data_IF_666603610211
#
_entry.id   IF_666603610211
#
_cell.length_a   1.000
_cell.length_b   1.000
_cell.length_c   1.000
_cell.angle_alpha   90.00
_cell.angle_beta   90.00
_cell.angle_gamma   90.00
#
_symmetry.space_group_name_H-M   'P 1'
#
loop_
_entity.id
_entity.type
_entity.pdbx_description
1 polymer ?
#
# COMPACT_ATOMS: atom_id res chain seq x y z
N UNK A 1 -22.00 -4.66 -21.85
CA UNK A 1 -21.21 -4.48 -21.01
C UNK A 1 -21.19 -5.40 -19.80
N UNK A 2 -20.89 -6.58 -19.43
CA UNK A 2 -21.21 -6.87 -18.23
C UNK A 2 -21.27 -6.69 -16.35
N UNK A 3 -22.78 -5.83 -15.95
CA UNK A 3 -22.66 -5.37 -15.00
C UNK A 3 -21.13 -5.88 -14.30
N UNK A 4 -20.50 -4.80 -13.52
CA UNK A 4 -19.84 -4.83 -12.30
C UNK A 4 -20.22 -6.15 -10.84
N UNK A 5 -19.49 -7.01 -10.87
CA UNK A 5 -19.74 -7.95 -9.48
C UNK A 5 -18.88 -7.67 -8.58
N UNK A 6 -19.69 -6.70 -7.65
CA UNK A 6 -19.30 -6.46 -6.25
C UNK A 6 -18.92 -7.82 -5.32
N UNK A 7 -19.58 -8.61 -5.68
CA UNK A 7 -19.79 -9.92 -4.88
C UNK A 7 -18.63 -10.86 -4.88
N UNK A 8 -17.83 -10.64 -6.51
CA UNK A 8 -16.89 -11.84 -6.95
C UNK A 8 -14.96 -10.99 -5.73
N UNK A 9 -15.41 -9.64 -6.18
CA UNK A 9 -14.71 -8.49 -5.86
C UNK A 9 -14.31 -8.60 -3.78
N UNK A 10 -15.61 -8.91 -3.72
CA UNK A 10 -15.30 -9.43 -1.76
C UNK A 10 -14.45 -10.47 -1.84
N UNK A 11 -15.30 -11.44 -2.44
CA UNK A 11 -14.79 -12.78 -2.78
C UNK A 11 -12.97 -13.07 -2.57
N UNK A 12 -12.56 -12.27 -3.39
CA UNK A 12 -11.25 -12.17 -4.08
C UNK A 12 -10.56 -11.45 -2.66
N UNK A 13 -11.25 -10.54 -2.07
CA UNK A 13 -9.94 -9.39 -1.52
C UNK A 13 -10.50 -10.20 -0.11
N UNK A 14 -11.29 -11.31 0.50
CA UNK A 14 -11.45 -11.66 1.76
C UNK A 14 -9.96 -12.87 1.69
N UNK A 15 -9.91 -13.43 0.40
CA UNK A 15 -9.00 -14.57 0.47
C UNK A 15 -7.60 -13.96 0.34
N UNK A 16 -7.56 -12.77 -0.83
CA UNK A 16 -6.10 -12.68 -0.83
C UNK A 16 -5.67 -12.10 0.66
N UNK A 17 -6.93 -10.94 1.28
CA UNK A 17 -5.78 -11.04 2.79
C UNK A 17 -5.70 -12.21 3.85
N UNK A 18 -6.50 -13.34 3.44
CA UNK A 18 -6.11 -14.58 4.19
C UNK A 18 -4.42 -15.10 3.53
N UNK A 19 -4.75 -15.39 2.34
CA UNK A 19 -3.23 -15.29 1.75
C UNK A 19 -1.95 -14.78 2.25
N UNK A 20 -1.70 -13.43 2.00
CA UNK A 20 -1.07 -12.59 2.58
C UNK A 20 -0.47 -12.97 3.87
N UNK A 21 -1.55 -13.34 4.61
CA UNK A 21 -1.28 -13.20 6.37
C UNK A 21 -0.90 -14.78 7.19
N UNK A 22 -1.51 -15.46 5.90
CA UNK A 22 -0.96 -16.98 6.22
C UNK A 22 0.85 -16.98 5.23
N UNK A 23 1.21 -16.17 4.42
CA UNK A 23 2.48 -16.30 4.19
C UNK A 23 3.38 -15.55 4.75
N UNK A 24 3.19 -14.34 5.32
CA UNK A 24 3.45 -13.22 6.17
C UNK A 24 3.42 -14.40 7.47
N UNK A 25 2.45 -14.54 8.01
CA UNK A 25 3.31 -15.30 9.33
C UNK A 25 4.27 -16.83 9.33
N UNK A 26 4.03 -17.52 8.20
CA UNK A 26 4.82 -18.35 7.94
C UNK A 26 6.00 -18.00 7.88
N UNK A 27 6.95 -16.77 6.94
CA UNK A 27 8.31 -16.34 7.34
C UNK A 27 8.70 -15.82 8.63
N UNK A 28 7.42 -15.13 9.18
CA UNK A 28 7.74 -14.16 10.70
C UNK A 28 7.86 -15.54 12.13
N UNK A 29 6.92 -16.83 11.89
CA UNK A 29 6.36 -17.41 13.12
C UNK A 29 5.22 -16.96 13.94
N UNK A 30 4.74 -15.83 13.70
CA UNK A 30 3.95 -15.18 14.53
C UNK A 30 2.28 -15.17 13.40
N UNK A 31 1.38 -15.61 14.38
CA UNK A 31 0.10 -15.46 13.55
C UNK A 31 -0.11 -13.94 13.85
N UNK A 32 -0.96 -13.90 12.89
CA UNK A 32 -2.17 -12.30 13.19
C UNK A 32 -3.00 -12.33 13.90
N UNK A 33 -3.62 -11.49 14.74
CA UNK A 33 -4.59 -11.22 15.67
C UNK A 33 -5.26 -10.41 14.67
N UNK A 34 -6.70 -11.34 14.55
CA UNK A 34 -7.89 -10.82 13.97
C UNK A 34 -8.99 -9.77 14.56
N UNK A 35 -9.08 -8.43 14.40
CA UNK A 35 -10.38 -7.78 14.74
C UNK A 35 -11.40 -7.50 13.90
N UNK A 36 -12.42 -7.85 13.81
CA UNK A 36 -13.80 -7.71 12.89
C UNK A 36 -14.63 -6.52 13.74
N UNK A 37 -14.62 -5.91 12.53
CA UNK A 37 -15.65 -4.31 13.18
C UNK A 37 -16.68 -4.31 11.66
N UNK A 38 -17.87 -3.62 12.46
CA UNK A 38 -18.97 -3.04 11.73
C UNK A 38 -19.12 -1.69 11.75
N UNK A 39 -19.54 -0.51 10.98
CA UNK A 39 -19.80 0.53 10.97
C UNK A 39 -20.94 0.76 10.93
N UNK A 40 -21.83 2.11 11.82
CA UNK A 40 -23.04 2.22 11.75
C UNK A 40 -23.67 3.06 10.44
N UNK A 41 -22.78 3.23 9.87
CA UNK A 41 -23.02 4.26 8.71
C UNK A 41 -23.18 2.86 7.16
N UNK A 42 -23.19 1.64 7.94
CA UNK A 42 -23.10 1.11 6.83
C UNK A 42 -21.54 0.37 6.42
N UNK A 43 -21.50 -1.39 6.63
CA UNK A 43 -20.43 -2.14 6.41
C UNK A 43 -19.30 -2.33 7.69
N UNK A 44 -18.36 -2.22 6.99
CA UNK A 44 -16.99 -3.03 8.15
C UNK A 44 -16.13 -3.63 7.83
N UNK A 45 -15.40 -4.26 8.36
CA UNK A 45 -14.33 -4.89 8.18
C UNK A 45 -13.27 -5.66 8.92
N UNK A 46 -12.39 -6.62 8.39
CA UNK A 46 -11.63 -7.45 9.30
C UNK A 46 -10.20 -6.77 9.20
N UNK A 47 -9.59 -6.34 10.16
CA UNK A 47 -8.22 -5.77 10.54
C UNK A 47 -7.65 -6.88 11.20
N UNK A 48 -6.49 -7.04 10.70
CA UNK A 48 -5.54 -8.17 11.12
C UNK A 48 -3.82 -7.20 11.61
N UNK A 49 -3.64 -8.07 12.47
CA UNK A 49 -2.30 -7.15 13.40
C UNK A 49 -1.32 -8.02 13.23
N UNK A 50 -0.14 -8.26 13.53
CA UNK A 50 1.03 -8.48 13.91
C UNK A 50 2.09 -7.90 14.55
N UNK A 51 2.18 -8.00 15.68
CA UNK A 51 3.04 -7.16 16.48
C UNK A 51 4.28 -8.10 17.54
N UNK A 52 5.36 -7.64 17.47
CA UNK A 52 6.33 -7.89 18.36
C UNK A 52 6.87 -9.71 17.94
N UNK A 53 6.67 -9.67 16.03
CA UNK A 53 6.84 -10.98 15.46
C UNK A 53 8.56 -11.20 15.74
N UNK A 54 9.13 -12.11 15.04
CA UNK A 54 10.16 -12.65 14.55
C UNK A 54 11.16 -11.76 13.78
N UNK A 55 10.63 -11.46 12.43
CA UNK A 55 10.88 -10.47 12.07
C UNK A 55 10.34 -9.49 11.74
N UNK A 56 9.28 -8.89 11.99
CA UNK A 56 8.27 -7.96 11.33
C UNK A 56 7.93 -7.61 12.72
N UNK A 57 8.65 -6.52 13.12
CA UNK A 57 7.90 -5.44 14.39
C UNK A 57 6.30 -5.15 14.61
N UNK A 58 5.98 -4.81 12.99
CA UNK A 58 4.65 -4.69 13.21
C UNK A 58 4.33 -5.19 11.79
N UNK A 59 3.39 -5.99 11.41
CA UNK A 59 1.99 -5.80 10.15
C UNK A 59 1.28 -5.70 10.11
N UNK A 60 0.15 -5.13 9.48
CA UNK A 60 -1.16 -4.99 9.36
C UNK A 60 -1.38 -5.51 8.06
N UNK A 61 -2.95 -6.25 7.94
CA UNK A 61 -3.69 -6.34 6.41
C UNK A 61 -5.24 -6.25 6.83
N UNK A 62 -5.39 -5.16 6.60
CA UNK A 62 -6.74 -4.21 7.00
C UNK A 62 -7.87 -4.80 5.41
N UNK A 63 -8.49 -5.64 5.79
CA UNK A 63 -9.83 -5.76 4.85
C UNK A 63 -11.11 -4.48 5.19
N UNK A 64 -11.34 -3.77 4.43
CA UNK A 64 -12.56 -2.85 4.62
C UNK A 64 -13.67 -3.07 3.18
N UNK A 65 -14.59 -2.67 3.82
CA UNK A 65 -16.15 -3.05 2.72
C UNK A 65 -17.40 -2.00 3.51
N UNK A 66 -17.32 -0.83 2.78
CA UNK A 66 -17.90 0.09 3.60
C UNK A 66 -19.17 0.61 2.29
N UNK A 67 -20.00 0.81 2.91
CA UNK A 67 -21.16 1.45 2.00
C UNK A 67 -22.01 2.34 2.01
N UNK A 68 -22.72 2.99 1.66
CA UNK A 68 -23.75 4.50 2.29
C UNK A 68 -24.98 4.84 1.26
N UNK A 69 -26.09 5.11 1.52
CA UNK A 69 -27.11 5.62 0.55
C UNK A 69 -26.32 6.69 -0.22
N UNK A 70 -26.17 7.77 0.18
CA UNK A 70 -25.23 8.46 -0.72
C UNK A 70 -23.82 8.77 -0.67
N UNK A 71 -23.02 9.46 -1.49
CA UNK A 71 -21.53 9.79 -0.95
C UNK A 71 -21.77 11.46 -0.29
N UNK A 72 -20.48 11.78 0.29
CA UNK A 72 -20.44 12.76 1.03
C UNK A 72 -19.96 13.82 0.17
N UNK A 73 -20.67 14.85 0.45
CA UNK A 73 -20.53 16.06 -0.35
C UNK A 73 -18.81 16.60 -0.98
N UNK A 74 -18.46 16.38 -0.17
CA UNK A 74 -16.54 16.20 -0.22
C UNK A 74 -16.36 15.56 -1.15
N UNK A 75 -16.51 13.94 -1.47
CA UNK A 75 -16.57 13.55 -2.33
C UNK A 75 -16.81 13.37 -3.45
N UNK A 76 -17.92 14.23 -3.87
CA UNK A 76 -18.81 15.15 -5.50
C UNK A 76 -18.50 16.18 -5.64
N UNK A 77 -17.60 16.75 -4.86
CA UNK A 77 -17.03 18.34 -5.20
C UNK A 77 -16.69 18.49 -6.54
N UNK A 78 -15.41 17.06 -6.52
CA UNK A 78 -14.61 16.96 -8.00
C UNK A 78 -15.12 15.93 -8.77
N UNK A 79 -16.45 15.56 -8.23
CA UNK A 79 -17.13 14.08 -9.35
C UNK A 79 -18.53 14.41 -8.94
N UNK A 80 -18.94 15.23 -10.44
CA UNK A 80 -20.34 15.20 -10.19
C UNK A 80 -21.50 14.19 -10.33
N UNK A 81 -20.87 13.65 -11.21
CA UNK A 81 -21.31 11.82 -11.75
C UNK A 81 -21.73 11.83 -10.79
N UNK A 82 -20.43 11.32 -9.47
CA UNK A 82 -21.55 10.57 -8.17
C UNK A 82 -22.42 11.16 -7.20
N UNK A 83 -23.11 12.18 -7.63
CA UNK A 83 -23.92 12.87 -7.22
C UNK A 83 -25.34 11.93 -6.64
N UNK A 84 -25.81 11.72 -5.73
CA UNK A 84 -27.30 11.58 -5.67
C UNK A 84 -27.41 9.68 -6.05
N UNK A 85 -26.42 9.21 -6.36
CA UNK A 85 -25.67 7.37 -6.20
C UNK A 85 -25.42 7.31 -4.84
N UNK A 86 -25.79 5.92 -4.46
CA UNK A 86 -25.70 5.06 -3.67
C UNK A 86 -24.21 4.34 -3.70
N UNK A 87 -23.40 4.32 -3.06
CA UNK A 87 -21.92 3.82 -2.81
C UNK A 87 -21.53 2.60 -2.44
N UNK A 88 -20.76 1.62 -2.91
CA UNK A 88 -19.77 0.77 -1.91
C UNK A 88 -18.46 0.60 -2.59
N UNK A 89 -17.50 0.52 -1.81
CA UNK A 89 -15.99 1.16 -1.81
C UNK A 89 -15.44 -0.33 -0.82
N UNK A 90 -14.58 -1.01 -1.13
CA UNK A 90 -14.18 -2.40 -0.89
C UNK A 90 -12.41 -2.47 -1.10
N UNK A 91 -11.80 -3.10 -0.45
CA UNK A 91 -10.51 -3.23 -0.42
C UNK A 91 -9.49 -3.39 0.44
N UNK A 92 -8.20 -3.99 0.01
CA UNK A 92 -7.54 -4.57 1.16
C UNK A 92 -6.53 -3.54 1.16
N UNK A 93 -5.54 -3.22 2.48
CA UNK A 93 -4.26 -2.71 2.74
C UNK A 93 -3.83 -2.92 3.55
N UNK A 94 -2.13 -2.97 3.20
CA UNK A 94 -1.34 -3.38 4.02
C UNK A 94 -0.06 -2.85 4.17
N UNK A 95 1.07 -2.64 5.67
CA UNK A 95 1.73 -2.18 5.80
C UNK A 95 2.57 -3.00 6.78
N UNK A 96 3.91 -3.23 6.41
CA UNK A 96 4.83 -4.06 7.11
C UNK A 96 6.10 -3.39 7.43
N UNK A 97 6.30 -3.36 8.91
CA UNK A 97 7.27 -2.97 9.07
C UNK A 97 8.52 -3.94 10.17
N UNK A 98 9.59 -4.10 9.40
CA UNK A 98 10.53 -5.52 10.05
C UNK A 98 11.26 -4.64 11.19
N UNK A 99 11.99 -5.78 12.16
CA UNK A 99 12.92 -5.09 13.18
C UNK A 99 14.22 -4.75 12.49
N UNK A 100 14.71 -5.60 11.42
CA UNK A 100 16.08 -5.57 10.87
C UNK A 100 15.78 -3.89 9.92
N UNK A 101 16.74 -2.77 10.09
CA UNK A 101 16.67 -2.21 9.30
C UNK A 101 17.15 -2.61 7.42
N UNK A 102 18.13 -3.89 7.41
CA UNK A 102 17.86 -3.82 6.22
C UNK A 102 17.16 -4.50 4.88
N UNK A 103 15.74 -4.39 6.10
CA UNK A 103 14.73 -5.42 5.77
C UNK A 103 13.81 -3.98 5.25
N UNK A 104 13.10 -3.59 4.15
CA UNK A 104 12.62 -2.41 3.28
C UNK A 104 11.11 -2.22 4.33
N UNK A 105 10.70 -1.24 4.97
CA UNK A 105 9.25 -0.77 4.82
C UNK A 105 8.46 -1.35 3.63
N UNK A 106 7.20 -2.38 2.94
CA UNK A 106 6.59 -2.73 2.06
C UNK A 106 5.01 -1.81 2.25
N UNK A 107 4.42 -1.43 1.76
CA UNK A 107 3.00 -1.01 1.35
C UNK A 107 2.47 -1.75 -0.10
N UNK A 108 0.98 -2.02 0.60
CA UNK A 108 0.19 -2.58 -0.70
C UNK A 108 -0.89 -2.18 -0.85
N UNK A 109 -1.66 -1.96 -1.56
CA UNK A 109 -2.94 -1.91 -1.81
C UNK A 109 -3.75 -2.13 -2.72
N UNK A 110 -4.87 -2.73 -2.85
CA UNK A 110 -5.88 -3.07 -3.73
C UNK A 110 -7.54 -2.97 -3.56
N UNK A 111 -7.90 -2.08 -4.06
CA UNK A 111 -9.40 -1.67 -3.94
C UNK A 111 -10.52 -1.70 -5.25
N UNK A 112 -11.95 -1.25 -5.08
CA UNK A 112 -12.42 -0.95 -5.72
C UNK A 112 -13.94 -0.43 -5.53
N UNK A 113 -14.20 0.33 -6.30
CA UNK A 113 -15.38 0.92 -5.85
C UNK A 113 -16.70 0.85 -6.86
N UNK A 114 -17.91 1.41 -6.62
CA UNK A 114 -18.60 1.69 -8.02
C UNK A 114 -20.31 2.38 -6.55
N UNK A 115 -20.88 2.96 -7.95
CA UNK A 115 -21.36 4.22 -7.56
C UNK A 115 -23.08 3.72 -8.09
N UNK A 116 -24.40 3.44 -8.00
CA UNK A 116 -25.35 3.42 -8.52
C UNK A 116 -26.53 4.24 -8.25
N UNK A 117 -27.47 4.07 -9.13
CA UNK A 117 -28.67 5.10 -9.39
C UNK A 117 -29.22 4.58 -9.85
N UNK A 118 -30.75 4.46 -9.35
CA UNK A 118 -31.86 3.63 -10.58
C UNK A 118 -31.98 4.23 -12.28
N UNK A 119 -31.97 3.17 -12.99
CA UNK A 119 -31.93 4.29 -14.20
C UNK A 119 -30.77 4.99 -14.91
N UNK A 120 -29.50 4.59 -14.32
CA UNK A 120 -27.88 5.45 -15.19
C UNK A 120 -27.13 4.04 -14.91
N UNK A 121 -26.09 3.76 -15.52
CA UNK A 121 -25.23 2.93 -15.59
C UNK A 121 -24.49 3.54 -14.19
N UNK A 122 -23.83 2.68 -13.94
CA UNK A 122 -22.95 2.55 -12.96
C UNK A 122 -21.37 3.14 -13.19
N UNK A 123 -21.09 3.92 -12.01
CA UNK A 123 -19.90 4.46 -12.15
C UNK A 123 -18.97 3.32 -10.99
N UNK A 124 -17.50 3.35 -11.66
CA UNK A 124 -16.92 2.53 -11.52
C UNK A 124 -15.39 2.30 -11.42
N UNK A 125 -14.57 2.20 -10.63
CA UNK A 125 -13.33 1.52 -11.09
C UNK A 125 -12.30 1.28 -10.04
N UNK A 126 -11.23 0.19 -10.59
CA UNK A 126 -10.15 -0.19 -9.32
C UNK A 126 -9.57 0.98 -9.54
N UNK A 127 -8.21 0.59 -8.25
CA UNK A 127 -7.24 1.32 -7.72
C UNK A 127 -6.32 0.32 -6.81
N UNK A 128 -5.06 0.44 -6.66
CA UNK A 128 -4.21 0.09 -5.57
C UNK A 128 -2.92 0.23 -6.44
N UNK A 129 -1.96 -1.00 -5.99
CA UNK A 129 -0.10 -0.70 -6.01
C UNK A 129 0.51 -1.53 -4.43
N UNK A 130 1.69 -1.09 -5.19
CA UNK A 130 2.41 -1.07 -4.27
C UNK A 130 3.92 -1.02 -4.35
N UNK A 131 4.26 -0.04 -2.74
CA UNK A 131 5.70 0.50 -3.10
C UNK A 131 6.80 0.07 -1.99
N UNK A 132 7.91 0.34 -2.03
CA UNK A 132 9.21 -0.35 -1.13
C UNK A 132 9.90 0.61 -0.46
N UNK A 133 9.84 0.52 0.44
CA UNK A 133 10.61 1.58 1.43
C UNK A 133 11.87 1.33 2.41
N UNK A 134 13.40 1.31 1.38
CA UNK A 134 14.42 0.75 2.04
C UNK A 134 14.76 1.98 2.90
N UNK A 135 15.68 1.49 3.98
CA UNK A 135 16.41 2.32 4.98
C UNK A 135 17.64 2.11 4.29
N UNK A 136 18.17 1.38 3.91
CA UNK A 136 19.71 0.60 3.55
C UNK A 136 19.36 0.21 1.65
N UNK A 137 20.08 0.95 1.16
CA UNK A 137 20.18 0.61 -0.56
C UNK A 137 20.57 -0.92 -1.10
N UNK A 138 19.78 -1.83 -1.63
CA UNK A 138 20.50 -2.70 -1.95
C UNK A 138 19.78 -3.44 -3.66
N UNK A 139 20.59 -3.01 -4.67
CA UNK A 139 20.49 -2.45 -6.04
C UNK A 139 19.71 -4.26 -6.77
N UNK A 140 19.92 -5.31 -6.24
CA UNK A 140 19.58 -6.78 -6.48
C UNK A 140 17.78 -6.39 -5.69
N UNK A 141 17.70 -6.00 -4.66
CA UNK A 141 16.46 -5.81 -4.00
C UNK A 141 15.41 -5.25 -5.08
N UNK A 142 16.21 -4.04 -5.44
CA UNK A 142 15.84 -2.89 -6.29
C UNK A 142 14.97 -3.29 -7.87
N UNK A 143 16.31 -4.08 -8.32
CA UNK A 143 15.86 -4.50 -9.61
C UNK A 143 14.50 -5.86 -9.48
N UNK A 144 15.18 -6.81 -8.61
CA UNK A 144 13.76 -7.93 -8.54
C UNK A 144 12.52 -7.16 -7.94
N UNK A 145 12.16 -6.18 -6.96
CA UNK A 145 10.93 -5.14 -6.75
C UNK A 145 10.47 -5.09 -8.30
N UNK A 146 10.96 -4.20 -8.86
CA UNK A 146 10.31 -3.81 -10.12
C UNK A 146 10.82 -4.64 -11.39
N UNK A 147 11.20 -5.65 -11.05
CA UNK A 147 11.10 -6.93 -12.38
C UNK A 147 10.08 -7.73 -11.91
N UNK A 148 9.61 -7.81 -10.76
CA UNK A 148 8.22 -8.28 -10.60
C UNK A 148 6.97 -7.37 -10.91
N UNK A 149 7.22 -6.32 -10.54
CA UNK A 149 6.01 -5.26 -11.08
C UNK A 149 6.12 -5.00 -12.31
N UNK A 150 6.85 -5.08 -12.99
CA UNK A 150 6.75 -5.48 -14.51
C UNK A 150 6.04 -6.12 -15.48
N UNK A 151 6.87 -7.39 -14.70
CA UNK A 151 6.42 -8.81 -15.10
C UNK A 151 5.36 -9.39 -14.82
N UNK A 152 4.23 -8.77 -13.68
CA UNK A 152 2.75 -8.77 -13.26
C UNK A 152 2.06 -7.77 -14.59
N UNK A 153 2.99 -6.85 -14.88
CA UNK A 153 1.89 -5.27 -16.35
C UNK A 153 1.79 -6.43 -17.35
N UNK A 154 3.19 -7.20 -17.60
CA UNK A 154 3.22 -7.14 -18.88
C UNK A 154 2.23 -8.02 -19.58
N UNK A 155 1.14 -9.15 -19.05
CA UNK A 155 -0.08 -9.62 -19.70
C UNK A 155 -0.80 -8.64 -19.74
N UNK A 156 -1.37 -7.69 -19.65
CA UNK A 156 -1.62 -5.68 -19.48
C UNK A 156 -1.52 -5.38 -20.36
N UNK A 157 -0.55 -5.36 -21.13
CA UNK A 157 0.25 -4.23 -22.26
C UNK A 157 1.69 -3.71 -21.85
N UNK A 158 2.39 -3.43 -22.96
CA UNK A 158 4.18 -3.33 -22.36
C UNK A 158 4.18 -1.69 -21.70
N UNK A 159 3.03 -0.66 -21.91
CA UNK A 159 3.50 0.55 -21.10
C UNK A 159 2.43 0.51 -19.76
N UNK A 160 1.91 -0.29 -19.43
CA UNK A 160 1.33 -0.75 -18.27
C UNK A 160 2.42 -0.64 -16.86
N UNK A 161 3.42 -1.23 -17.06
CA UNK A 161 4.35 -0.79 -15.91
C UNK A 161 4.74 0.69 -16.15
N UNK A 162 5.52 1.26 -16.85
CA UNK A 162 6.41 2.34 -17.28
C UNK A 162 5.15 3.92 -16.60
N UNK A 163 3.95 3.18 -17.05
CA UNK A 163 2.80 4.03 -16.71
C UNK A 163 2.58 4.30 -15.30
N UNK A 164 2.68 2.78 -14.24
CA UNK A 164 2.34 2.94 -12.76
C UNK A 164 3.41 3.28 -12.11
N UNK A 165 4.24 2.87 -12.48
CA UNK A 165 5.75 3.30 -12.02
C UNK A 165 6.25 4.98 -11.88
N UNK A 166 5.17 5.18 -13.30
CA UNK A 166 5.55 6.82 -12.99
C UNK A 166 4.93 7.58 -12.19
N UNK A 167 3.73 7.02 -11.72
CA UNK A 167 2.52 7.40 -11.15
C UNK A 167 2.86 6.80 -10.11
N UNK A 168 3.34 6.10 -9.22
CA UNK A 168 3.71 5.53 -8.11
C UNK A 168 5.02 6.62 -7.48
N UNK A 169 5.93 6.66 -8.48
CA UNK A 169 6.76 7.66 -8.25
C UNK A 169 6.19 9.33 -7.76
N UNK A 170 5.58 9.86 -8.60
CA UNK A 170 5.08 11.27 -8.47
C UNK A 170 3.71 10.99 -7.32
N UNK A 171 3.03 10.03 -6.92
CA UNK A 171 1.99 9.44 -5.73
C UNK A 171 2.96 9.76 -4.42
N UNK A 172 4.12 8.74 -4.65
CA UNK A 172 4.61 8.89 -3.32
C UNK A 172 6.07 10.06 -2.60
N UNK A 173 6.03 11.14 -3.37
CA UNK A 173 7.02 11.87 -3.23
C UNK A 173 6.38 12.89 -2.39
N UNK A 174 7.55 12.89 -1.46
CA UNK A 174 7.98 14.04 -0.09
C UNK A 174 7.98 15.56 -0.59
N UNK A 175 6.59 16.20 -0.89
CA UNK A 175 7.24 17.80 -1.34
C UNK A 175 7.81 18.75 -0.04
N UNK A 176 7.54 18.63 1.11
CA UNK A 176 8.20 19.31 1.73
C UNK A 176 9.81 18.51 2.31
N UNK A 177 9.48 17.67 1.70
CA UNK A 177 11.37 16.96 2.03
C UNK A 177 11.98 17.06 0.53
N UNK A 178 11.29 17.50 -0.42
CA UNK A 178 11.87 17.12 -1.50
C UNK A 178 12.40 15.75 -1.88
N UNK A 179 12.25 14.67 -1.74
CA UNK A 179 12.62 13.08 -1.78
C UNK A 179 11.31 12.02 -2.03
N UNK A 180 11.95 11.65 -2.58
CA UNK A 180 11.08 9.78 -2.68
C UNK A 180 11.04 9.55 -1.15
N UNK A 181 9.82 8.63 -0.92
CA UNK A 181 9.35 7.71 0.01
C UNK A 181 10.23 6.40 0.33
N UNK A 182 10.36 6.09 -0.97
CA UNK A 182 11.08 5.31 -1.11
C UNK A 182 11.56 4.66 -2.53
N UNK A 183 11.55 3.57 -2.84
CA UNK A 183 11.98 3.54 -4.51
C UNK A 183 10.90 3.10 -5.70
N UNK A 184 9.51 3.22 -5.15
CA UNK A 184 8.60 3.46 -5.47
C UNK A 184 8.35 1.91 -5.91
N UNK A 185 7.41 1.52 -7.29
CA UNK A 185 6.67 0.07 -7.05
C UNK A 185 5.72 0.44 -8.17
N UNK A 186 4.02 0.44 -8.19
CA UNK A 186 3.16 0.39 -9.04
C UNK A 186 2.31 1.27 -8.43
N UNK A 187 1.91 2.11 -8.69
CA UNK A 187 0.13 2.88 -8.72
C UNK A 187 -0.56 3.16 -9.31
N UNK A 188 -1.92 2.72 -9.59
CA UNK A 188 -2.80 2.70 -10.35
C UNK A 188 -4.04 3.72 -9.72
N UNK A 189 -5.07 4.08 -10.39
CA UNK A 189 -6.04 4.42 -9.57
C UNK A 189 -7.01 4.56 -10.73
N UNK A 190 -8.52 4.77 -10.45
CA UNK A 190 -9.84 5.59 -11.95
C UNK A 190 -9.84 4.22 -13.14
N UNK A 191 -8.69 2.84 -12.53
CA UNK A 191 -8.87 1.93 -13.91
C UNK A 191 -10.35 1.41 -13.85
N UNK A 192 -10.77 1.58 -15.30
CA UNK A 192 -12.27 0.84 -15.67
C UNK A 192 -12.00 0.62 -17.72
N UNK A 193 -11.16 0.57 -17.83
CA UNK A 193 -11.19 0.51 -19.61
C UNK A 193 -10.47 -0.74 -19.45
N UNK A 194 -9.95 -1.47 -20.34
CA UNK A 194 -11.71 -1.75 -21.74
C UNK A 194 -12.20 -2.22 -20.75
N UNK A 195 -12.64 -3.16 -19.93
CA UNK A 195 -13.99 -3.66 -19.05
C UNK A 195 -13.40 -3.63 -17.87
N UNK A 196 -14.47 -4.37 -16.90
CA UNK A 196 -14.42 -5.07 -15.82
C UNK A 196 -13.38 -6.16 -15.25
N UNK A 197 -13.94 -7.38 -16.41
CA UNK A 197 -12.81 -8.52 -16.19
C UNK A 197 -11.61 -8.38 -16.55
N UNK A 198 -11.35 -7.11 -17.86
CA UNK A 198 -9.80 -7.13 -17.82
C UNK A 198 -9.27 -6.04 -16.72
N UNK A 199 -10.23 -5.05 -16.21
CA UNK A 199 -9.45 -4.13 -14.95
C UNK A 199 -9.30 -5.30 -13.66
N UNK A 200 -10.28 -6.15 -13.58
CA UNK A 200 -10.44 -7.15 -12.00
C UNK A 200 -9.13 -7.71 -12.32
N UNK A 201 -9.08 -8.45 -13.50
CA UNK A 201 -7.93 -9.48 -13.41
C UNK A 201 -6.55 -8.57 -12.87
N UNK A 202 -6.16 -7.19 -13.89
CA UNK A 202 -5.57 -6.53 -13.65
C UNK A 202 -5.12 -6.56 -11.95
N UNK A 203 -5.95 -5.82 -10.97
CA UNK A 203 -6.38 -5.73 -9.94
C UNK A 203 -5.58 -7.05 -9.00
N UNK A 204 -6.24 -8.22 -9.33
CA UNK A 204 -6.14 -9.75 -9.01
C UNK A 204 -4.56 -9.69 -9.25
N UNK A 205 -3.90 -10.00 -10.28
CA UNK A 205 -2.36 -9.96 -10.39
C UNK A 205 -1.32 -8.96 -9.06
N UNK A 206 -1.85 -7.99 -9.38
CA UNK A 206 -0.95 -7.14 -8.87
C UNK A 206 -1.24 -7.57 -6.64
N UNK A 207 -2.45 -7.71 -6.46
CA UNK A 207 -2.59 -8.07 -4.71
C UNK A 207 -1.93 -9.25 -4.58
N UNK A 208 -1.84 -10.65 -5.61
CA UNK A 208 -1.48 -11.64 -5.41
C UNK A 208 0.28 -11.70 -5.43
N UNK A 209 0.09 -10.98 -6.64
CA UNK A 209 1.95 -10.64 -6.82
C UNK A 209 3.38 -9.70 -6.00
N UNK A 210 2.51 -9.41 -4.47
CA UNK A 210 2.95 -8.52 -3.63
C UNK A 210 3.90 -9.04 -2.71
N UNK A 211 3.31 -10.52 -2.16
CA UNK A 211 4.55 -11.25 -1.49
C UNK A 211 5.40 -12.02 -2.34
N UNK A 212 5.06 -11.99 -3.58
CA UNK A 212 6.37 -13.09 -4.31
C UNK A 212 7.40 -11.50 -5.08
N UNK A 213 6.70 -10.21 -4.72
CA UNK A 213 7.88 -8.97 -5.00
C UNK A 213 8.52 -8.75 -3.38
N UNK A 214 7.85 -9.51 -2.24
CA UNK A 214 8.75 -8.87 -0.88
C UNK A 214 8.99 -9.79 -0.39
N UNK A 215 8.42 -10.95 -0.28
CA UNK A 215 9.12 -12.04 1.00
C UNK A 215 10.70 -12.76 0.48
N UNK A 216 11.25 -12.52 -0.97
CA UNK A 216 12.30 -12.83 -1.31
C UNK A 216 13.83 -11.58 -0.83
N UNK A 217 13.14 -10.68 -0.56
CA UNK A 217 14.17 -9.42 -0.18
C UNK A 217 14.03 -10.00 1.38
N UNK A 218 12.80 -9.86 2.08
CA UNK A 218 12.67 -10.46 3.34
C UNK A 218 13.99 -11.53 3.77
N UNK A 219 13.65 -13.06 2.87
CA UNK A 219 14.84 -13.87 3.01
C UNK A 219 16.43 -13.33 2.66
N UNK A 220 16.32 -12.24 2.27
CA UNK A 220 17.92 -12.67 1.86
C UNK A 220 18.66 -11.24 2.94
N UNK A 221 17.57 -10.79 3.88
CA UNK A 221 17.95 -9.53 4.32
C UNK A 221 17.64 -9.74 6.05
N UNK A 222 16.65 -10.60 6.19
CA UNK A 222 16.00 -10.39 7.90
C UNK A 222 17.17 -11.32 8.58
N UNK A 223 18.21 -11.80 8.46
CA UNK A 223 19.38 -12.12 9.11
C UNK A 223 20.88 -11.78 9.08
N UNK A 224 20.79 -10.48 8.21
CA UNK A 224 21.76 -9.51 8.43
C UNK A 224 22.14 -8.96 9.69
N UNK A 225 23.39 -8.92 10.28
CA UNK A 225 23.45 -8.16 11.48
C UNK A 225 23.68 -6.75 11.48
N UNK A 226 22.58 -6.18 12.24
CA UNK A 226 23.02 -4.80 12.70
C UNK A 226 23.14 -4.17 13.99
N UNK A 227 23.67 -2.99 14.60
CA UNK A 227 23.73 -2.09 15.61
C UNK A 227 22.68 -1.41 15.99
N UNK A 228 22.87 -0.49 16.88
CA UNK A 228 22.26 0.76 17.24
C UNK A 228 22.02 1.81 16.30
N UNK A 229 23.10 2.29 15.74
CA UNK A 229 23.62 2.83 14.18
C UNK A 229 22.48 2.86 13.21
N UNK A 230 22.30 1.28 12.66
CA UNK A 230 21.84 1.58 12.16
C UNK A 230 20.03 1.35 11.94
N UNK A 231 20.04 1.07 13.50
CA UNK A 231 18.36 1.38 13.99
C UNK A 231 18.26 2.08 14.25
N UNK A 232 18.80 3.43 14.84
CA UNK A 232 18.34 4.58 15.07
C UNK A 232 18.46 5.45 13.60
N UNK A 233 19.02 4.87 12.78
CA UNK A 233 18.81 5.43 11.67
C UNK A 233 17.34 5.30 10.47
N UNK A 234 16.82 3.56 11.07
CA UNK A 234 15.61 3.29 10.51
C UNK A 234 14.66 4.18 11.47
N UNK A 235 14.51 4.05 12.49
CA UNK A 235 13.96 5.17 13.64
C UNK A 235 13.67 5.94 12.69
N UNK A 236 14.79 7.15 12.10
CA UNK A 236 14.46 8.31 11.77
C UNK A 236 14.10 8.13 10.65
N UNK A 237 14.58 7.08 9.75
CA UNK A 237 13.84 7.40 8.01
C UNK A 237 12.54 6.86 8.52
N UNK A 238 11.85 6.17 9.21
CA UNK A 238 10.42 5.76 9.35
C UNK A 238 9.74 7.08 9.57
N UNK A 239 10.09 8.25 10.23
CA UNK A 239 9.94 9.52 10.12
C UNK A 239 9.23 10.17 9.22
N UNK A 240 9.99 9.90 7.93
CA UNK A 240 9.84 10.10 6.46
C UNK A 240 7.93 9.17 6.07
N UNK A 241 8.27 8.16 6.27
CA UNK A 241 7.11 7.41 6.50
C UNK A 241 5.78 7.92 6.93
N UNK A 242 6.07 8.24 7.85
CA UNK A 242 4.92 8.70 9.08
C UNK A 242 4.34 10.35 8.40
N UNK A 243 5.34 10.73 8.15
CA UNK A 243 5.06 12.42 7.50
C UNK A 243 3.83 12.40 6.03
N UNK A 244 4.63 11.09 5.30
CA UNK A 244 3.60 11.42 3.79
C UNK A 244 2.44 10.53 4.35
N UNK A 245 2.41 9.94 5.32
CA UNK A 245 0.91 9.11 5.75
C UNK A 245 0.05 9.73 6.24
N UNK A 246 0.19 10.93 7.20
CA UNK A 246 -0.80 12.03 7.71
C UNK A 246 -0.79 13.03 7.28
N UNK A 247 0.00 13.35 6.26
CA UNK A 247 0.24 14.92 5.31
C UNK A 247 -0.03 14.73 4.42
N UNK A 248 0.16 13.40 3.43
CA UNK A 248 -0.39 13.77 2.05
C UNK A 248 -1.10 12.42 1.19
N UNK A 249 -1.04 11.45 1.91
CA UNK A 249 -1.57 10.52 1.85
C UNK A 249 -3.18 10.59 1.84
N UNK A 250 -3.78 10.78 0.59
CA UNK A 250 -5.09 10.72 0.03
C UNK A 250 -6.48 9.90 0.73
N UNK A 251 -5.49 8.60 1.16
CA UNK A 251 -6.67 7.79 1.59
C UNK A 251 -6.19 7.83 3.46
N UNK A 252 -5.81 8.17 3.68
CA UNK A 252 -4.97 8.48 5.07
C UNK A 252 -6.26 9.62 5.71
N UNK A 253 -5.70 10.45 5.09
CA UNK A 253 -6.71 11.69 5.23
C UNK A 253 -8.00 11.59 5.01
N UNK A 254 -8.63 11.30 3.79
CA UNK A 254 -10.15 11.11 3.70
C UNK A 254 -10.46 9.86 4.45
N UNK A 255 -9.90 9.16 5.32
CA UNK A 255 -10.43 7.98 6.36
C UNK A 255 -10.59 8.62 7.64
N UNK A 256 -9.61 9.26 7.77
CA UNK A 256 -9.77 10.06 9.43
C UNK A 256 -10.67 11.14 8.84
N UNK A 257 -10.78 12.09 7.85
CA UNK A 257 -12.11 13.17 8.01
C UNK A 257 -13.47 12.52 7.79
N UNK A 258 -13.39 11.32 7.31
CA UNK A 258 -14.86 10.89 6.85
C UNK A 258 -14.99 9.81 7.98
N UNK A 259 -14.47 9.83 9.54
CA UNK A 259 -15.26 9.03 10.64
C UNK A 259 -14.60 7.54 10.03
N UNK A 260 -13.68 7.09 9.48
CA UNK A 260 -13.18 5.57 9.07
C UNK A 260 -12.88 5.50 10.72
N UNK A 261 -12.64 4.02 10.40
CA UNK A 261 -11.95 3.27 12.07
C UNK A 261 -10.59 3.31 12.17
N UNK A 262 -10.36 4.54 13.10
CA UNK A 262 -8.83 5.07 13.19
C UNK A 262 -7.86 3.46 13.71
N UNK A 263 -8.06 2.79 14.05
CA UNK A 263 -7.05 1.64 14.59
C UNK A 263 -6.61 1.16 13.22
N UNK A 264 -7.93 0.97 12.80
CA UNK A 264 -7.76 0.59 11.48
C UNK A 264 -6.74 1.48 10.45
N UNK A 265 -6.67 2.23 10.35
CA UNK A 265 -6.38 3.26 9.49
C UNK A 265 -5.03 3.41 9.87
N UNK A 266 -4.62 3.49 11.13
CA UNK A 266 -3.40 4.17 11.73
C UNK A 266 -2.57 2.85 11.93
N UNK A 267 -3.17 1.48 12.09
CA UNK A 267 -2.12 0.19 12.46
C UNK A 267 -1.11 0.31 11.07
N UNK A 268 -1.37 1.42 10.11
CA UNK A 268 -0.20 1.15 8.74
C UNK A 268 1.44 2.36 9.59
N UNK A 269 1.07 2.94 10.86
CA UNK A 269 2.24 3.71 11.15
C UNK A 269 3.27 2.80 12.21
N UNK A 270 4.73 2.75 11.62
CA UNK A 270 5.68 2.23 12.52
C UNK A 270 5.76 2.24 13.62
N UNK A 271 5.34 1.08 15.16
CA UNK A 271 5.39 1.14 16.16
C UNK A 271 6.17 1.88 16.90
N UNK A 272 7.35 2.38 16.35
CA UNK A 272 8.99 3.28 17.05
C UNK A 272 9.42 4.15 15.48
N UNK A 273 9.24 5.59 15.81
CA UNK A 273 9.59 6.36 14.91
C UNK A 273 10.60 7.33 15.74
N UNK A 274 11.49 8.15 14.62
CA UNK A 274 12.26 9.26 15.33
C UNK A 274 12.43 10.54 14.70
N UNK A 275 12.09 11.71 15.22
CA UNK A 275 12.99 12.52 14.61
C UNK A 275 13.69 13.37 15.11
N UNK A 276 14.74 14.05 14.48
CA UNK A 276 16.08 14.16 14.57
C UNK A 276 16.56 15.42 14.25
N UNK A 277 16.49 17.01 14.83
CA UNK A 277 16.73 18.13 14.50
C UNK A 277 17.73 18.08 13.68
N UNK A 278 17.80 18.55 11.80
CA UNK A 278 19.02 18.96 11.24
C UNK A 278 19.73 18.08 11.07
N UNK A 279 19.71 16.64 11.02
CA UNK A 279 20.29 15.27 10.77
C UNK A 279 20.86 15.00 9.71
N UNK A 280 22.15 15.35 9.50
CA UNK A 280 22.91 15.23 8.28
C UNK A 280 23.68 13.42 8.74
N UNK A 281 24.03 12.65 7.65
CA UNK A 281 24.31 11.55 7.64
C UNK A 281 25.63 12.02 7.72
N UNK A 282 26.79 11.08 8.17
CA UNK A 282 28.33 11.26 7.74
C UNK A 282 28.64 10.97 6.87
N UNK A 283 29.40 12.03 5.60
CA UNK A 283 29.91 11.34 4.38
C UNK A 283 30.26 10.25 4.38
N UNK A 284 29.71 10.10 3.10
CA UNK A 284 30.42 8.15 2.06
C UNK A 284 29.80 7.39 2.96
N UNK A 285 28.90 7.44 4.04
CA UNK A 285 28.20 6.59 4.84
C UNK A 285 27.35 5.76 4.34
N UNK A 286 26.66 4.48 4.45
CA UNK A 286 25.47 3.93 3.67
C UNK A 286 24.52 4.92 4.36
N UNK A 287 23.93 5.39 4.56
CA UNK A 287 23.14 6.32 5.10
C UNK A 287 22.67 7.90 4.31
N UNK A 288 23.84 8.16 3.90
CA UNK A 288 24.01 9.21 3.19
C UNK A 288 23.95 8.78 1.80
N UNK A 289 24.26 7.09 1.16
CA UNK A 289 24.35 6.73 0.11
C UNK A 289 22.40 6.68 -0.02
N UNK A 290 21.77 6.30 0.66
CA UNK A 290 20.03 6.71 0.89
C UNK A 290 19.73 7.65 -0.27
N UNK A 291 19.93 8.53 -0.20
CA UNK A 291 19.51 9.60 -0.76
C UNK A 291 19.38 9.53 -2.20
N UNK A 292 20.68 9.22 -2.50
CA UNK A 292 21.32 8.91 -4.52
C UNK A 292 20.62 7.31 -4.50
N UNK A 293 20.32 6.56 -3.86
CA UNK A 293 19.52 5.23 -3.70
C UNK A 293 17.85 5.71 -4.19
N UNK A 294 17.43 6.19 -3.36
CA UNK A 294 15.82 6.89 -3.32
C UNK A 294 15.25 7.46 -4.70
N UNK A 295 16.10 7.92 -5.48
CA UNK A 295 15.86 8.95 -6.87
C UNK A 295 15.01 8.30 -7.46
N UNK A 296 14.48 9.17 -7.96
CA UNK A 296 13.91 8.57 -9.26
C UNK A 296 14.45 7.69 -10.37
N UNK A 297 14.43 6.25 -11.29
CA UNK A 297 15.31 6.07 -12.28
C UNK A 297 14.83 4.78 -12.29
N UNK A 298 15.10 4.58 -13.83
CA UNK A 298 14.77 3.27 -14.23
C UNK A 298 15.67 1.96 -13.56
N UNK A 299 14.95 1.32 -13.05
CA UNK A 299 15.65 -0.02 -12.72
C UNK A 299 15.90 -1.00 -12.79
N UNK A 300 14.96 -1.61 -14.26
CA UNK A 300 14.62 -2.85 -15.05
C UNK A 300 13.99 -2.60 -16.63
#
# INVERSE_FOLDING_TARGET
>A
MTKPDASLVKAFLLTLQDDICQRLSAVDGTPFTEDNWQRDAGGGGRTRVLRNGGIFEQAGVNFSHVYGAAMPASATAHRPELAGRSFEAMGVSLVVHPHNPYVPTSHANVRFFIAEKPGADPVWWFGGGFDLTPFYGFEEDAIHWHRTARDLCQPFGEDVYPRYKKWCDEYFFLKHRNEQRGIGGLFFDDLNTPDFEHCFAFMQAVGEGYTDAYLPIVGRRKAMAFGERERDFQLYRRGRYVEFNLVWDRGTLFGLQTGGRTESILMSMPPKVAWEYNYQPEEGSPEAALSEFIRVREWV
#
